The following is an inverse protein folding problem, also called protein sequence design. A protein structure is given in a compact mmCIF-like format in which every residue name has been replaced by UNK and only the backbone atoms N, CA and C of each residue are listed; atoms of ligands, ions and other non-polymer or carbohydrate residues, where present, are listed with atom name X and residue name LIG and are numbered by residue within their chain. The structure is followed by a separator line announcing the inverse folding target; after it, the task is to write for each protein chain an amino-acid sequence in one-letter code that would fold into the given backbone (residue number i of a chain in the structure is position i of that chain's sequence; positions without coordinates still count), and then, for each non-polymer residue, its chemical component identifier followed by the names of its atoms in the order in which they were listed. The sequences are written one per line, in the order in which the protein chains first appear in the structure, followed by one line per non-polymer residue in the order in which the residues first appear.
data_IF_990821486417
#
_entry.id   IF_990821486417
#
_cell.length_a   1.000
_cell.length_b   1.000
_cell.length_c   1.000
_cell.angle_alpha   90.00
_cell.angle_beta   90.00
_cell.angle_gamma   90.00
#
_symmetry.space_group_name_H-M   'P 1'
#
loop_
_entity.id
_entity.type
_entity.pdbx_description
1 polymer ?
#
# COMPACT_ATOMS: atom_id res chain seq x y z
N UNK A 1 -1.60 65.61 -46.94
CA UNK A 1 -1.23 64.60 -47.19
C UNK A 1 -1.93 63.11 -46.43
N UNK A 2 -3.13 62.83 -46.84
CA UNK A 2 -3.92 62.13 -45.92
C UNK A 2 -2.93 60.23 -46.69
N UNK A 3 -2.45 59.17 -46.08
CA UNK A 3 -2.38 57.98 -46.62
C UNK A 3 -2.84 57.10 -45.64
N UNK A 4 -4.05 56.20 -45.63
CA UNK A 4 -4.89 55.54 -45.37
C UNK A 4 -4.07 53.92 -44.96
N UNK A 5 -3.68 53.49 -43.94
CA UNK A 5 -3.08 52.14 -43.89
C UNK A 5 -4.52 51.10 -43.23
N UNK A 6 -4.55 50.12 -44.37
CA UNK A 6 -5.34 49.12 -44.73
C UNK A 6 -4.66 48.01 -43.54
N UNK A 7 -5.73 47.08 -42.61
CA UNK A 7 -5.06 46.38 -41.85
C UNK A 7 -4.99 44.63 -42.73
N UNK A 8 -3.99 44.02 -42.25
CA UNK A 8 -3.86 42.98 -43.05
C UNK A 8 -4.66 41.63 -41.87
N UNK A 9 -4.95 40.65 -43.39
CA UNK A 9 -5.87 39.53 -43.95
C UNK A 9 -5.09 38.58 -42.92
N UNK A 10 -5.13 38.57 -41.51
CA UNK A 10 -4.53 37.57 -40.79
C UNK A 10 -6.06 37.11 -39.59
N UNK A 11 -6.77 37.61 -39.43
CA UNK A 11 -7.74 37.05 -38.32
C UNK A 11 -8.88 35.80 -38.66
N UNK A 12 -8.83 35.06 -39.81
CA UNK A 12 -9.90 34.55 -40.54
C UNK A 12 -9.25 33.03 -40.58
N UNK A 13 -8.04 32.66 -40.35
CA UNK A 13 -7.37 31.53 -40.54
C UNK A 13 -7.92 31.21 -38.95
N UNK A 14 -7.38 31.59 -37.56
CA UNK A 14 -7.97 31.57 -36.65
C UNK A 14 -9.04 30.64 -35.96
N UNK A 15 -9.91 31.32 -36.65
CA UNK A 15 -11.39 31.46 -36.12
C UNK A 15 -12.17 29.89 -37.01
N UNK A 16 -11.51 28.68 -38.34
CA UNK A 16 -11.66 28.04 -38.12
C UNK A 16 -10.93 26.74 -37.63
N UNK A 17 -9.91 27.35 -37.49
CA UNK A 17 -8.91 25.82 -36.50
C UNK A 17 -9.32 25.57 -34.64
N UNK A 18 -9.96 26.69 -34.32
CA UNK A 18 -10.58 27.00 -32.73
C UNK A 18 -12.00 26.15 -32.89
N UNK A 19 -12.94 26.03 -33.57
CA UNK A 19 -14.10 25.35 -34.20
C UNK A 19 -13.71 23.81 -34.27
N UNK A 20 -12.81 23.38 -34.82
CA UNK A 20 -12.58 21.47 -35.05
C UNK A 20 -11.59 21.24 -33.59
N UNK A 21 -11.23 22.22 -32.59
CA UNK A 21 -10.41 21.47 -31.62
C UNK A 21 -12.01 21.97 -30.75
N UNK A 22 -13.15 22.43 -31.00
CA UNK A 22 -14.14 22.01 -29.94
C UNK A 22 -14.90 20.97 -30.27
N UNK A 23 -15.00 20.37 -30.98
CA UNK A 23 -15.35 19.12 -31.62
C UNK A 23 -14.97 17.89 -31.26
N UNK A 24 -13.64 18.01 -30.72
CA UNK A 24 -12.89 16.40 -30.49
C UNK A 24 -12.77 16.17 -28.99
N UNK A 25 -13.52 17.47 -28.77
CA UNK A 25 -12.85 17.18 -26.95
C UNK A 25 -14.63 16.66 -25.78
N UNK A 26 -15.03 16.02 -27.00
CA UNK A 26 -16.66 15.64 -26.30
C UNK A 26 -16.87 13.84 -26.31
N UNK A 27 -15.63 13.41 -25.76
CA UNK A 27 -15.73 12.59 -25.26
C UNK A 27 -14.43 12.14 -24.45
N UNK A 28 -14.34 13.20 -23.22
CA UNK A 28 -13.51 12.64 -22.44
C UNK A 28 -14.53 11.90 -21.34
N UNK A 29 -14.33 10.71 -21.36
CA UNK A 29 -14.99 9.95 -20.09
C UNK A 29 -14.94 10.12 -19.00
N UNK A 30 -15.26 11.15 -18.06
CA UNK A 30 -14.63 11.38 -16.91
C UNK A 30 -14.65 10.30 -16.18
N UNK A 31 -13.28 10.21 -15.44
CA UNK A 31 -12.71 9.00 -15.02
C UNK A 31 -13.63 8.52 -13.70
N UNK A 32 -14.57 9.66 -13.10
CA UNK A 32 -15.15 9.29 -11.95
C UNK A 32 -16.46 8.55 -12.56
N UNK A 33 -16.87 8.54 -13.45
CA UNK A 33 -18.28 7.86 -13.81
C UNK A 33 -17.46 6.48 -14.17
N UNK A 34 -16.48 5.83 -14.65
CA UNK A 34 -16.14 4.65 -15.34
C UNK A 34 -15.90 3.85 -13.47
N UNK A 35 -15.36 4.59 -12.87
CA UNK A 35 -15.03 3.98 -10.95
C UNK A 35 -15.74 3.59 -10.53
N UNK A 36 -16.95 4.42 -10.89
CA UNK A 36 -18.42 4.16 -10.25
C UNK A 36 -19.22 2.54 -10.47
N UNK A 37 -19.09 2.93 -11.69
CA UNK A 37 -19.85 1.78 -12.40
C UNK A 37 -19.20 0.40 -12.36
N UNK A 38 -17.86 0.61 -11.90
CA UNK A 38 -17.36 -0.89 -11.86
C UNK A 38 -17.23 -1.18 -10.26
N UNK A 39 -17.19 -0.30 -9.21
CA UNK A 39 -17.59 -0.46 -7.61
C UNK A 39 -19.01 -0.73 -7.18
N UNK A 40 -19.80 -0.42 -8.43
CA UNK A 40 -21.24 -0.65 -8.33
C UNK A 40 -21.41 -2.39 -8.44
N UNK A 41 -20.65 -2.89 -9.47
CA UNK A 41 -20.56 -4.40 -10.02
C UNK A 41 -19.76 -5.38 -8.60
N UNK A 42 -19.20 -4.80 -8.04
CA UNK A 42 -17.93 -5.27 -6.94
C UNK A 42 -18.82 -5.62 -5.60
N UNK A 43 -19.54 -3.91 -5.25
CA UNK A 43 -20.17 -4.35 -4.07
C UNK A 43 -21.64 -4.84 -4.10
N UNK A 44 -21.97 -5.33 -5.46
CA UNK A 44 -23.54 -5.86 -5.91
C UNK A 44 -24.35 -6.93 -4.38
N UNK A 45 -22.82 -7.70 -4.00
CA UNK A 45 -23.44 -8.60 -2.76
C UNK A 45 -23.05 -8.81 -1.51
N UNK A 46 -21.61 -8.50 -1.51
CA UNK A 46 -20.57 -8.66 -0.01
C UNK A 46 -19.81 -7.41 -0.07
N UNK A 47 -19.36 -7.25 0.80
CA UNK A 47 -18.44 -6.17 1.57
C UNK A 47 -16.99 -7.00 1.50
N UNK A 48 -16.92 -8.16 1.04
CA UNK A 48 -15.89 -8.89 0.93
C UNK A 48 -14.90 -8.75 -0.18
N UNK A 49 -15.17 -8.34 -1.51
CA UNK A 49 -14.18 -8.10 -2.31
C UNK A 49 -13.42 -6.94 -2.35
N UNK A 50 -14.26 -6.06 -2.20
CA UNK A 50 -13.43 -4.67 -1.90
C UNK A 50 -12.35 -4.76 -0.76
N UNK A 51 -12.21 -5.15 0.12
CA UNK A 51 -11.51 -5.69 1.23
C UNK A 51 -10.72 -6.27 1.20
N UNK A 52 -10.78 -7.63 -0.01
CA UNK A 52 -9.79 -8.49 -0.69
C UNK A 52 -8.62 -7.88 -1.58
N UNK A 53 -9.66 -7.00 -2.49
CA UNK A 53 -8.69 -5.66 -3.66
C UNK A 53 -7.52 -4.67 -2.83
N UNK A 54 -8.43 -4.28 -1.83
CA UNK A 54 -7.51 -3.34 -0.89
C UNK A 54 -6.17 -4.09 -0.37
N UNK A 55 -6.50 -5.37 0.10
CA UNK A 55 -5.51 -5.95 0.86
C UNK A 55 -4.43 -6.50 -0.30
N UNK A 56 -4.79 -6.81 -1.38
CA UNK A 56 -3.80 -7.12 -2.49
C UNK A 56 -2.89 -6.02 -2.88
N UNK A 57 -3.55 -4.39 -3.28
CA UNK A 57 -2.94 -3.51 -3.10
C UNK A 57 -1.85 -3.38 -1.66
N UNK A 58 -1.98 -3.03 -0.29
CA UNK A 58 -1.04 -2.84 0.78
C UNK A 58 -0.10 -4.09 0.46
N UNK A 59 -0.39 -5.36 -0.04
CA UNK A 59 1.10 -6.09 -0.13
C UNK A 59 1.56 -6.05 -1.22
N UNK A 60 0.92 -5.09 -2.89
CA UNK A 60 1.87 -4.79 -3.44
C UNK A 60 2.56 -3.41 -3.02
N UNK A 61 2.65 -2.80 -2.53
CA UNK A 61 3.49 -1.56 -1.89
C UNK A 61 4.26 -2.24 -0.88
N UNK A 62 4.11 -2.99 -0.31
CA UNK A 62 4.91 -4.20 0.88
C UNK A 62 6.44 -4.64 -0.10
N UNK A 63 5.48 -5.40 -1.08
CA UNK A 63 6.30 -5.49 -1.79
C UNK A 63 7.04 -5.06 -2.38
N UNK A 64 6.88 -4.43 -3.31
CA UNK A 64 7.78 -3.17 -3.97
C UNK A 64 9.27 -2.55 -3.34
N UNK A 65 8.61 -2.51 -1.93
CA UNK A 65 10.37 -2.29 -0.97
C UNK A 65 11.35 -3.06 -1.20
N UNK A 66 11.30 -4.61 -1.72
CA UNK A 66 12.26 -5.21 -1.75
C UNK A 66 12.99 -4.83 -3.44
N UNK A 67 12.39 -4.66 -4.12
CA UNK A 67 12.88 -4.15 -5.23
C UNK A 67 13.76 -2.27 -5.41
N UNK A 68 12.91 -1.72 -4.25
CA UNK A 68 13.13 -0.42 -3.69
C UNK A 68 14.64 -0.43 -3.16
N UNK A 69 14.78 -1.44 -1.70
CA UNK A 69 16.15 -1.57 -1.50
C UNK A 69 17.13 -2.33 -2.02
N UNK A 70 16.59 -3.05 -3.03
CA UNK A 70 17.55 -4.00 -3.99
C UNK A 70 18.57 -2.58 -5.06
N UNK A 71 17.60 -1.02 -5.64
CA UNK A 71 18.10 -0.37 -6.08
C UNK A 71 18.89 0.37 -5.65
N UNK A 72 18.55 0.69 -4.31
CA UNK A 72 19.37 1.68 -2.73
C UNK A 72 20.94 0.98 -2.86
N UNK A 73 21.17 -0.40 -2.84
CA UNK A 73 22.16 -1.37 -3.03
C UNK A 73 22.81 -1.45 -3.52
N UNK A 74 22.52 -1.09 -5.12
CA UNK A 74 23.31 -0.67 -6.36
C UNK A 74 23.51 0.76 -6.08
N UNK A 75 22.91 1.81 -5.67
CA UNK A 75 23.53 3.26 -5.66
C UNK A 75 22.51 4.19 -6.79
N UNK A 76 21.54 3.24 -7.57
CA UNK A 76 20.82 3.10 -9.11
C UNK A 76 19.83 4.25 -8.73
N UNK A 77 20.13 5.32 -8.03
CA UNK A 77 19.46 6.77 -7.32
C UNK A 77 18.00 6.86 -8.43
N UNK A 78 18.25 6.66 -9.96
CA UNK A 78 17.20 7.04 -10.11
C UNK A 78 15.80 6.14 -10.51
N UNK A 79 15.90 4.39 -10.76
CA UNK A 79 15.58 3.56 -10.18
C UNK A 79 14.85 3.57 -8.77
N UNK A 80 15.51 3.79 -7.70
CA UNK A 80 14.97 4.13 -6.46
C UNK A 80 13.72 5.01 -6.20
N UNK A 81 13.83 6.28 -7.23
CA UNK A 81 12.90 7.33 -7.10
C UNK A 81 11.82 6.48 -8.15
N UNK A 82 12.11 5.76 -9.14
CA UNK A 82 10.82 4.99 -9.46
C UNK A 82 10.13 4.48 -9.05
N UNK A 83 11.23 3.26 -8.23
CA UNK A 83 10.43 2.34 -7.35
C UNK A 83 9.59 2.92 -6.33
N UNK A 84 9.82 3.88 -5.17
CA UNK A 84 9.29 5.18 -4.91
C UNK A 84 7.72 5.69 -5.36
N UNK A 85 8.07 6.31 -6.66
CA UNK A 85 6.54 6.39 -7.16
C UNK A 85 5.84 4.81 -7.11
N UNK A 86 5.81 4.09 -7.70
CA UNK A 86 4.96 2.75 -7.60
C UNK A 86 4.88 2.52 -6.30
N UNK A 87 5.16 2.99 -5.07
CA UNK A 87 5.28 2.64 -4.04
C UNK A 87 4.07 3.96 -3.21
N UNK A 88 4.24 4.79 -3.80
CA UNK A 88 3.16 5.90 -3.58
C UNK A 88 2.02 5.53 -4.49
N UNK A 89 2.11 5.19 -5.83
CA UNK A 89 1.20 4.90 -6.34
C UNK A 89 0.09 4.05 -5.70
N UNK A 90 0.43 2.76 -5.49
CA UNK A 90 0.09 1.87 -4.48
C UNK A 90 -0.93 2.13 -3.50
N UNK A 91 -0.28 2.80 -2.30
CA UNK A 91 -0.99 3.26 -1.19
C UNK A 91 -1.90 4.24 -1.62
N UNK A 92 -1.92 5.33 -2.89
CA UNK A 92 -2.86 5.90 -3.02
C UNK A 92 -4.07 5.43 -3.93
N UNK A 93 -3.84 4.40 -4.41
CA UNK A 93 -5.11 3.25 -4.69
C UNK A 93 -5.65 2.81 -3.76
N UNK A 94 -4.74 2.16 -2.63
CA UNK A 94 -5.30 1.58 -1.65
C UNK A 94 -6.02 2.28 -0.47
N UNK A 95 -5.66 3.79 -0.70
CA UNK A 95 -6.81 4.63 0.08
C UNK A 95 -7.76 5.11 -0.15
N UNK A 96 -7.90 5.33 -1.67
CA UNK A 96 -8.94 5.38 -2.45
C UNK A 96 -10.42 4.30 -2.26
N UNK A 97 -10.07 3.14 -2.35
CA UNK A 97 -10.67 1.34 -1.99
C UNK A 97 -10.68 1.73 -0.35
N UNK A 98 -10.25 2.04 0.19
CA UNK A 98 -10.48 2.46 1.60
C UNK A 98 -11.64 2.97 1.90
N UNK A 99 -11.55 4.32 1.11
CA UNK A 99 -12.68 5.55 1.59
C UNK A 99 -14.01 4.99 0.75
N UNK A 100 -13.83 4.25 -0.35
CA UNK A 100 -15.12 3.58 -1.33
C UNK A 100 -15.80 2.68 -0.17
N UNK A 101 -14.67 1.73 0.34
CA UNK A 101 -15.49 0.22 1.94
C UNK A 101 -16.12 1.32 2.56
N UNK A 102 -15.50 2.07 3.36
CA UNK A 102 -16.13 3.39 4.65
C UNK A 102 -17.61 4.17 3.98
N UNK A 103 -17.56 4.05 2.21
CA UNK A 103 -18.85 4.17 1.94
C UNK A 103 -19.97 3.57 1.89
N UNK A 104 -19.78 2.30 1.38
CA UNK A 104 -20.49 1.76 0.80
C UNK A 104 -21.05 0.25 1.87
N UNK A 105 -19.79 0.11 2.72
CA UNK A 105 -20.11 -1.01 3.85
C UNK A 105 -21.46 -0.85 4.23
N UNK A 106 -22.33 -1.74 4.14
CA UNK A 106 -23.62 -2.09 4.40
C UNK A 106 -24.15 -1.60 5.99
N UNK A 107 -24.85 -0.61 6.41
CA UNK A 107 -25.90 -0.62 7.92
C UNK A 107 -26.70 -1.81 8.55
N UNK A 108 -26.25 -2.66 7.87
CA UNK A 108 -27.65 -3.75 8.11
C UNK A 108 -27.23 -4.67 9.09
N UNK A 109 -28.14 -4.68 10.01
CA UNK A 109 -28.06 -5.78 11.32
C UNK A 109 -28.38 -7.24 10.73
N UNK A 110 -28.31 -7.44 9.56
CA UNK A 110 -28.55 -8.71 9.11
C UNK A 110 -27.11 -9.03 8.98
N UNK A 111 -25.68 -8.50 9.05
CA UNK A 111 -24.53 -9.12 8.31
C UNK A 111 -24.44 -9.78 9.70
N UNK A 112 -23.37 -11.00 9.47
CA UNK A 112 -22.46 -11.88 9.76
C UNK A 112 -22.02 -11.84 10.95
N UNK A 113 -20.92 -10.09 10.50
CA UNK A 113 -20.12 -9.46 11.33
C UNK A 113 -20.46 -8.32 11.40
N UNK A 114 -20.17 -7.32 12.78
CA UNK A 114 -20.06 -5.95 12.85
C UNK A 114 -20.00 -4.63 11.81
N UNK A 115 -20.03 -4.34 11.04
CA UNK A 115 -19.78 -3.36 10.05
C UNK A 115 -18.71 -2.57 11.05
N UNK A 116 -18.77 -2.09 12.39
CA UNK A 116 -17.58 -1.75 12.75
C UNK A 116 -16.47 -2.42 13.22
N UNK A 117 -16.00 -3.65 12.71
CA UNK A 117 -15.02 -4.79 12.63
C UNK A 117 -14.33 -4.53 11.56
N UNK A 118 -15.37 -4.83 10.29
CA UNK A 118 -14.96 -4.71 8.75
C UNK A 118 -13.97 -3.52 8.65
N UNK A 119 -14.60 -2.49 9.09
CA UNK A 119 -13.70 -0.97 8.84
C UNK A 119 -12.26 -0.60 9.95
N UNK A 120 -12.55 -1.40 10.79
CA UNK A 120 -11.41 -1.59 12.02
C UNK A 120 -10.02 -2.66 11.13
N UNK A 121 -10.83 -3.59 10.18
CA UNK A 121 -9.95 -4.51 9.44
C UNK A 121 -9.54 -4.01 8.53
N UNK A 122 -9.99 -3.05 7.75
CA UNK A 122 -9.22 -2.62 6.64
C UNK A 122 -8.74 -0.66 7.36
N UNK A 123 -8.54 -0.48 8.17
CA UNK A 123 -8.09 0.24 8.89
C UNK A 123 -6.80 0.04 9.05
N UNK A 124 -6.13 -1.22 9.70
CA UNK A 124 -5.19 -1.99 9.79
C UNK A 124 -4.39 -2.80 8.83
N UNK A 125 -4.78 -2.50 7.90
CA UNK A 125 -4.82 -3.34 6.66
C UNK A 125 -3.98 -2.05 5.78
N UNK A 126 -4.81 -0.77 5.56
CA UNK A 126 -3.95 0.46 5.29
C UNK A 126 -2.81 1.03 6.06
N UNK A 127 -2.35 0.34 7.10
CA UNK A 127 -1.16 0.89 7.75
C UNK A 127 -0.16 0.13 7.08
N UNK A 128 0.07 -1.10 6.40
CA UNK A 128 1.21 -1.34 5.90
C UNK A 128 1.78 -0.66 4.23
N UNK A 129 0.72 0.00 3.65
CA UNK A 129 1.05 1.31 2.11
C UNK A 129 1.70 2.43 3.40
N UNK A 130 0.86 2.66 4.10
CA UNK A 130 1.61 3.85 4.76
C UNK A 130 3.02 4.07 4.76
N UNK A 131 3.31 2.76 5.91
CA UNK A 131 4.65 1.87 6.32
C UNK A 131 5.54 2.08 5.48
N UNK A 132 5.45 1.42 3.99
CA UNK A 132 6.35 1.22 2.68
C UNK A 132 6.44 2.43 1.96
N UNK A 133 5.46 3.74 2.16
CA UNK A 133 5.52 4.80 1.67
C UNK A 133 7.06 5.84 2.58
N UNK A 134 6.54 5.82 3.97
CA UNK A 134 7.31 6.27 4.98
C UNK A 134 8.32 5.63 4.96
N UNK A 135 8.97 4.44 5.01
CA UNK A 135 10.22 3.44 4.96
C UNK A 135 10.69 4.45 3.38
N UNK A 136 10.04 4.45 2.50
CA UNK A 136 10.65 4.72 1.08
C UNK A 136 10.85 6.35 1.31
N UNK A 137 9.75 7.28 1.60
CA UNK A 137 10.24 8.31 2.26
C UNK A 137 11.34 9.07 3.09
N UNK A 138 11.46 8.32 3.96
CA UNK A 138 13.16 8.27 4.49
C UNK A 138 14.10 8.16 4.26
N UNK A 139 14.46 7.26 3.23
CA UNK A 139 15.43 6.41 2.51
C UNK A 139 16.18 7.93 1.44
N UNK A 140 14.80 8.27 0.99
CA UNK A 140 15.18 8.85 -0.65
C UNK A 140 15.28 10.68 -0.24
N UNK A 141 14.91 10.76 0.62
CA UNK A 141 14.68 12.12 1.56
C UNK A 141 16.32 12.24 2.06
N UNK A 142 17.39 11.79 2.27
CA UNK A 142 18.50 12.12 2.28
C UNK A 142 19.76 11.03 1.25
N UNK A 143 19.13 10.41 0.30
CA UNK A 143 19.87 9.35 -0.66
C UNK A 143 20.69 8.67 0.66
N UNK A 144 20.12 7.51 1.15
CA UNK A 144 20.51 7.11 2.30
C UNK A 144 20.94 5.65 1.80
N UNK A 145 21.66 5.16 2.55
CA UNK A 145 22.64 4.21 1.87
C UNK A 145 22.40 3.43 2.87
N UNK A 146 22.29 1.59 2.76
CA UNK A 146 22.46 0.96 3.97
C UNK A 146 23.81 0.24 4.06
N UNK A 147 24.18 0.51 5.46
CA UNK A 147 26.04 0.02 5.39
C UNK A 147 26.23 -0.84 5.04
N UNK A 148 27.50 -1.56 4.07
CA UNK A 148 27.53 -2.62 3.08
C UNK A 148 27.90 -3.69 4.32
N UNK A 149 27.66 -3.60 5.51
CA UNK A 149 28.01 -4.75 6.72
C UNK A 149 27.01 -4.92 6.97
N UNK A 150 25.71 -4.66 6.81
CA UNK A 150 24.19 -4.67 7.00
C UNK A 150 23.19 -5.02 5.77
N UNK A 151 23.83 -5.20 4.53
CA UNK A 151 23.12 -5.40 3.47
C UNK A 151 22.29 -6.82 3.44
N UNK A 152 23.05 -7.87 3.41
CA UNK A 152 22.18 -8.93 3.10
C UNK A 152 21.48 -8.75 4.52
N UNK A 153 21.73 -8.99 5.81
CA UNK A 153 20.78 -8.83 6.44
C UNK A 153 19.46 -8.06 6.88
N UNK A 154 19.75 -6.72 6.39
CA UNK A 154 18.50 -5.94 6.10
C UNK A 154 17.79 -6.14 4.70
N UNK A 155 18.39 -6.76 4.10
CA UNK A 155 17.58 -7.16 2.88
C UNK A 155 16.48 -8.57 3.05
N UNK A 156 16.95 -9.27 4.05
CA UNK A 156 16.80 -10.33 4.50
C UNK A 156 15.74 -9.89 5.11
N UNK A 157 15.71 -9.25 6.52
CA UNK A 157 14.59 -8.16 7.02
C UNK A 157 13.51 -7.94 6.39
N UNK A 158 13.75 -7.10 5.56
CA UNK A 158 12.94 -6.40 4.62
C UNK A 158 11.53 -7.94 3.65
N UNK A 159 12.47 -8.65 2.94
CA UNK A 159 12.27 -9.76 2.63
C UNK A 159 11.03 -10.42 3.87
N UNK A 160 11.38 -10.57 4.77
CA UNK A 160 10.36 -11.50 5.88
C UNK A 160 9.27 -10.55 6.01
N UNK A 161 9.66 -9.85 6.47
CA UNK A 161 8.46 -8.81 6.78
C UNK A 161 7.30 -8.36 5.68
N UNK A 162 7.50 -8.32 4.16
CA UNK A 162 6.66 -8.83 3.17
C UNK A 162 6.63 -10.24 3.28
N UNK A 163 6.75 -11.33 3.51
CA UNK A 163 6.49 -12.43 3.98
C UNK A 163 5.36 -12.19 4.93
N UNK A 164 5.34 -11.20 5.79
CA UNK A 164 4.13 -11.17 6.45
C UNK A 164 3.20 -10.52 6.43
N UNK A 165 3.10 -9.62 5.58
CA UNK A 165 2.14 -9.12 4.23
C UNK A 165 1.17 -10.15 3.33
N UNK A 166 2.34 -10.83 2.90
CA UNK A 166 2.18 -11.90 2.09
C UNK A 166 1.24 -12.70 2.89
N UNK A 167 1.32 -13.23 3.70
CA UNK A 167 0.48 -14.41 4.66
C UNK A 167 -0.52 -13.61 5.00
N UNK A 168 -0.74 -12.33 5.47
CA UNK A 168 -2.13 -11.64 6.03
C UNK A 168 -2.71 -11.59 4.81
N UNK A 169 -2.46 -11.19 3.63
CA UNK A 169 -3.14 -11.23 1.99
C UNK A 169 -3.66 -12.70 1.53
N UNK A 170 -2.90 -13.55 2.53
CA UNK A 170 -3.68 -15.07 1.91
C UNK A 170 -5.11 -15.03 3.15
N UNK A 171 -4.70 -15.13 4.36
CA UNK A 171 -5.43 -14.74 5.20
C UNK A 171 -7.02 -14.50 5.23
N UNK A 172 -6.87 -12.66 4.03
CA UNK A 172 -7.76 -12.16 3.66
C UNK A 172 -8.71 -12.90 2.82
N UNK A 173 -7.84 -13.75 1.56
CA UNK A 173 -8.45 -13.86 0.82
C UNK A 173 -9.88 -15.43 1.72
N UNK A 174 -9.59 -15.34 2.78
CA UNK A 174 -10.33 -16.71 3.11
C UNK A 174 -11.59 -16.18 3.78
N UNK A 175 -11.76 -14.91 3.67
CA UNK A 175 -12.54 -13.86 4.63
C UNK A 175 -14.29 -14.37 3.72
N UNK A 176 -14.00 -14.70 2.48
CA UNK A 176 -15.37 -14.81 1.46
C UNK A 176 -15.75 -16.25 2.12
N UNK A 177 -15.27 -17.17 2.55
CA UNK A 177 -15.42 -18.50 3.00
C UNK A 177 -16.30 -18.36 3.77
N UNK A 178 -15.43 -17.78 5.04
CA UNK A 178 -15.72 -17.25 6.16
C UNK A 178 -17.21 -16.35 6.14
N UNK A 179 -17.21 -15.69 5.36
CA UNK A 179 -18.50 -14.35 5.38
C UNK A 179 -19.86 -15.49 5.09
N UNK A 180 -19.69 -16.33 4.32
CA UNK A 180 -20.92 -17.26 3.43
C UNK A 180 -21.28 -18.25 4.39
N UNK A 181 -20.20 -18.60 5.18
CA UNK A 181 -20.45 -19.62 6.46
C UNK A 181 -20.66 -18.98 7.54
N UNK A 182 -20.88 -17.93 7.81
CA UNK A 182 -21.04 -17.50 8.91
C UNK A 182 -20.17 -17.25 9.99
N UNK A 183 -18.91 -17.07 9.65
CA UNK A 183 -17.88 -17.34 10.65
C UNK A 183 -18.17 -18.54 11.48
N UNK A 184 -18.32 -19.74 11.03
CA UNK A 184 -18.34 -21.03 11.30
C UNK A 184 -17.55 -22.61 10.55
N UNK A 185 -17.15 -23.38 11.44
CA UNK A 185 -17.02 -24.54 10.44
C UNK A 185 -15.60 -24.73 10.21
N UNK A 186 -15.24 -25.58 9.02
CA UNK A 186 -13.36 -26.16 9.03
C UNK A 186 -13.02 -24.64 8.36
N UNK A 187 -13.07 -23.87 8.02
CA UNK A 187 -12.54 -22.69 7.71
C UNK A 187 -12.28 -21.67 8.78
N UNK A 188 -12.94 -21.64 9.95
CA UNK A 188 -12.27 -21.47 10.87
C UNK A 188 -10.81 -21.75 11.44
N UNK A 189 -10.62 -23.06 11.24
CA UNK A 189 -9.31 -23.73 11.93
C UNK A 189 -8.46 -23.48 10.29
N UNK A 190 -8.94 -23.16 9.34
CA UNK A 190 -7.81 -22.95 8.32
C UNK A 190 -7.18 -21.30 8.67
N UNK A 191 -8.14 -20.22 8.80
CA UNK A 191 -7.92 -19.33 9.48
C UNK A 191 -7.01 -18.63 10.99
N UNK A 192 -7.25 -19.58 12.10
CA UNK A 192 -6.44 -20.08 13.42
C UNK A 192 -5.09 -20.29 12.80
N UNK A 193 -5.03 -21.77 11.76
CA UNK A 193 -3.90 -21.94 11.43
C UNK A 193 -2.96 -20.67 10.24
N UNK A 194 -3.51 -19.90 9.69
CA UNK A 194 -2.69 -18.84 9.00
C UNK A 194 -2.48 -17.64 10.11
N UNK A 195 -3.44 -17.68 10.82
CA UNK A 195 -2.73 -16.28 12.08
C UNK A 195 -1.87 -16.98 12.89
N UNK A 196 -1.68 -17.86 13.55
CA UNK A 196 -0.47 -18.58 14.05
C UNK A 196 0.75 -19.37 13.32
N UNK A 197 0.85 -19.15 11.48
CA UNK A 197 1.73 -18.77 10.71
C UNK A 197 2.20 -17.30 11.24
N UNK A 198 1.38 -16.03 11.02
CA UNK A 198 1.62 -14.79 11.20
C UNK A 198 2.30 -14.23 12.29
N UNK A 199 2.29 -14.98 13.23
CA UNK A 199 2.38 -14.77 14.29
C UNK A 199 3.58 -15.49 14.46
N UNK A 200 4.42 -16.42 14.13
CA UNK A 200 5.24 -17.19 13.36
C UNK A 200 6.36 -16.18 13.10
N UNK A 201 5.99 -15.60 12.15
CA UNK A 201 6.71 -14.96 11.16
C UNK A 201 7.17 -13.33 11.73
N UNK A 202 6.28 -12.70 12.51
CA UNK A 202 6.18 -11.56 13.25
C UNK A 202 7.30 -11.43 14.40
N UNK A 203 7.48 -12.67 14.99
CA UNK A 203 8.50 -13.49 16.03
C UNK A 203 9.91 -13.51 15.21
N UNK A 204 9.54 -13.76 13.97
CA UNK A 204 11.30 -14.18 13.43
C UNK A 204 11.83 -12.39 12.86
N UNK A 205 10.48 -11.81 12.50
CA UNK A 205 10.86 -10.28 12.10
C UNK A 205 11.69 -9.57 13.30
N UNK A 206 10.74 -9.52 14.41
CA UNK A 206 11.23 -9.26 16.17
C UNK A 206 12.83 -9.17 16.64
N UNK A 207 13.10 -10.90 16.19
CA UNK A 207 14.12 -11.35 16.16
C UNK A 207 15.19 -10.77 15.70
N UNK A 208 15.07 -10.78 14.11
CA UNK A 208 15.94 -9.55 12.88
C UNK A 208 15.93 -8.16 13.41
N UNK A 209 14.96 -7.52 13.91
CA UNK A 209 15.31 -6.46 13.93
C UNK A 209 16.06 -6.41 15.30
N UNK A 210 15.95 -6.88 16.21
CA UNK A 210 17.15 -7.00 17.40
C UNK A 210 18.27 -7.35 16.90
N UNK A 211 18.65 -8.39 15.81
CA UNK A 211 19.73 -8.56 15.47
C UNK A 211 20.46 -7.00 14.61
N UNK A 212 19.77 -6.73 13.59
CA UNK A 212 20.30 -5.69 12.96
C UNK A 212 20.24 -4.18 13.72
N UNK A 213 19.73 -3.99 15.19
CA UNK A 213 20.29 -3.17 15.72
C UNK A 213 21.29 -3.38 16.28
N UNK A 214 21.89 -4.45 16.71
CA UNK A 214 22.67 -5.08 17.29
C UNK A 214 23.89 -4.84 16.07
N UNK A 215 23.79 -5.36 15.36
CA UNK A 215 24.79 -5.00 14.14
C UNK A 215 25.28 -3.54 13.58
N UNK A 216 24.40 -2.30 13.66
CA UNK A 216 24.20 -1.12 13.53
C UNK A 216 24.95 -0.34 14.83
N UNK A 217 24.77 -1.40 16.28
CA UNK A 217 25.40 -0.52 17.50
C UNK A 217 27.09 -0.71 17.11
N UNK A 218 27.54 -2.07 16.51
CA UNK A 218 28.87 -2.54 16.51
C UNK A 218 29.59 -1.29 15.45
N UNK A 219 28.74 -0.69 14.43
CA UNK A 219 29.43 0.19 13.29
C UNK A 219 28.96 1.06 13.87
N UNK A 220 28.26 2.26 14.30
CA UNK A 220 27.72 3.59 14.34
C UNK A 220 28.44 4.35 14.88
N UNK A 221 30.30 4.16 15.46
CA UNK A 221 31.32 4.93 15.98
C UNK A 221 31.79 5.11 14.33
N UNK A 222 31.65 4.85 13.52
CA UNK A 222 31.99 4.83 12.57
C UNK A 222 31.13 5.46 11.46
N UNK A 223 29.90 5.94 11.52
CA UNK A 223 29.32 6.21 11.24
C UNK A 223 28.81 8.31 11.69
N UNK A 224 28.22 8.92 10.62
CA UNK A 224 27.49 10.31 11.41
C UNK A 224 26.38 10.10 11.80
N UNK A 225 26.63 10.71 13.27
CA UNK A 225 25.30 10.44 13.91
C UNK A 225 23.85 10.75 13.50
N UNK A 226 23.74 11.80 12.74
CA UNK A 226 22.46 11.44 12.34
C UNK A 226 21.72 10.79 11.26
N UNK A 227 22.88 10.35 10.49
CA UNK A 227 22.79 8.69 9.58
C UNK A 227 21.98 7.45 10.53
N UNK A 228 22.83 7.29 11.43
CA UNK A 228 22.58 6.28 12.55
C UNK A 228 21.32 6.41 13.10
N UNK A 229 20.85 8.02 13.99
CA UNK A 229 19.47 7.60 13.82
C UNK A 229 18.69 7.15 12.83
N UNK A 230 18.73 7.72 11.54
CA UNK A 230 17.63 7.62 10.68
C UNK A 230 17.89 5.97 10.38
N UNK A 231 19.12 5.39 10.57
CA UNK A 231 19.07 3.51 10.17
C UNK A 231 18.39 3.08 11.45
N UNK A 232 18.08 3.42 12.24
CA UNK A 232 17.50 3.08 13.45
C UNK A 232 16.34 2.98 13.38
N UNK A 233 15.63 4.40 12.36
CA UNK A 233 14.11 4.59 12.21
C UNK A 233 13.67 4.05 11.22
N UNK A 234 14.65 3.59 10.24
CA UNK A 234 14.29 2.73 8.57
C UNK A 234 13.87 1.74 9.20
N UNK A 235 14.83 0.77 10.00
CA UNK A 235 14.57 -0.44 10.80
C UNK A 235 13.80 -0.26 11.34
N UNK A 236 13.39 0.25 12.46
CA UNK A 236 11.79 0.17 12.87
C UNK A 236 10.60 0.50 12.32
N UNK A 237 10.55 1.53 11.48
CA UNK A 237 9.06 1.37 10.56
C UNK A 237 9.28 0.06 9.03
N UNK A 238 10.60 -0.71 9.36
CA UNK A 238 10.21 -1.76 8.35
C UNK A 238 9.66 -2.84 8.89
N UNK A 239 10.02 -2.80 10.06
CA UNK A 239 9.06 -3.83 11.14
C UNK A 239 8.22 -3.68 11.54
N UNK A 240 7.58 -2.19 11.68
CA UNK A 240 5.99 -2.26 11.62
C UNK A 240 4.94 -2.66 10.79
N UNK A 241 5.53 -3.20 9.94
CA UNK A 241 5.08 -3.94 8.69
C UNK A 241 4.47 -5.24 9.05
N UNK A 242 5.38 -5.85 9.61
CA UNK A 242 5.04 -7.29 10.56
C UNK A 242 4.02 -7.25 11.22
N UNK A 243 4.27 -6.04 11.81
CA UNK A 243 3.15 -6.01 13.61
C UNK A 243 1.91 -5.86 12.60
N UNK A 244 1.85 -5.13 11.53
CA UNK A 244 0.32 -4.45 11.10
C UNK A 244 0.14 -5.79 10.12
N UNK A 245 0.61 -6.90 9.62
CA UNK A 245 0.09 -8.04 9.31
C UNK A 245 -0.42 -9.18 10.25
N UNK A 246 0.47 -9.20 11.20
CA UNK A 246 0.27 -9.99 12.64
C UNK A 246 -1.24 -9.33 13.31
N UNK A 247 -1.51 -8.24 13.18
CA UNK A 247 -2.42 -7.74 14.10
C UNK A 247 -3.89 -7.30 12.65
N UNK A 248 -3.65 -7.64 11.46
CA UNK A 248 -4.50 -8.07 10.83
C UNK A 248 -5.42 -9.25 11.23
N UNK A 249 -4.53 -10.22 11.16
CA UNK A 249 -4.66 -12.19 11.79
C UNK A 249 -5.31 -11.68 13.17
N UNK A 250 -5.03 -11.34 13.91
CA UNK A 250 -5.45 -10.89 15.35
C UNK A 250 -6.95 -10.29 15.41
N UNK A 251 -7.21 -9.35 14.11
CA UNK A 251 -8.66 -8.63 13.67
C UNK A 251 -9.76 -9.77 13.75
N UNK A 252 -8.84 -11.00 12.63
CA UNK A 252 -9.86 -12.10 12.05
C UNK A 252 -9.98 -13.21 13.31
N UNK A 253 -9.19 -12.93 14.08
CA UNK A 253 -9.14 -14.10 15.08
C UNK A 253 -10.57 -13.60 16.07
N UNK A 254 -10.96 -12.49 16.41
CA UNK A 254 -11.86 -11.24 16.65
C UNK A 254 -12.77 -11.74 16.41
N UNK A 255 -12.94 -11.32 15.33
CA UNK A 255 -14.51 -11.68 14.38
C UNK A 255 -14.90 -13.09 14.11
N UNK A 256 -14.08 -13.98 14.43
CA UNK A 256 -14.52 -15.71 14.56
C UNK A 256 -14.81 -16.10 15.68
N UNK A 257 -14.67 -15.22 17.03
CA UNK A 257 -14.66 -15.58 18.48
C UNK A 257 -15.97 -15.16 19.05
N UNK A 258 -16.67 -14.26 18.05
CA UNK A 258 -18.04 -14.00 18.39
C UNK A 258 -19.52 -14.51 17.32
#
# INVERSE_FOLDING_TARGET
IQRACQPPTRCLVIRVLLMDIASAVRHTVVPGEFMVNYFSKIFGASPVGPIQEHMELCYKAAKELITFFDYVAQGDWEKVRESRARIVQLENEADEIKKQIRAHVPKSMFMPVAREDLLELVLVQDRIPNRARDVSGLVIGRNMEIPAAMHDSFLAFVSRNVDAARKARKTIRELDELYETGFRGAEVKLVESLVNELDQIENDTDDMQVALRSQLYAIEKDLLPIDVMFLYRVIEVTGDIGDMAERIGRRLEVMIAH
#
